data_IF_634024006365
#
_entry.id   IF_634024006365
#
_cell.length_a   1.000
_cell.length_b   1.000
_cell.length_c   1.000
_cell.angle_alpha   90.00
_cell.angle_beta   90.00
_cell.angle_gamma   90.00
#
_symmetry.space_group_name_H-M   'P 1'
#
loop_
_entity.id
_entity.type
_entity.pdbx_description
1 polymer ?
#
# COMPACT_ATOMS: atom_id res chain seq x y z
N UNK A 1 -6.52 -3.96 -10.25
CA UNK A 1 -6.79 -3.52 -7.92
C UNK A 1 -7.28 -2.09 -8.34
N UNK A 2 -8.28 -2.06 -7.80
CA UNK A 2 -8.54 -0.46 -8.05
C UNK A 2 -8.59 0.03 -6.69
N UNK A 3 -8.29 1.35 -6.25
CA UNK A 3 -8.93 2.32 -5.40
C UNK A 3 -9.60 3.38 -5.45
N UNK A 4 -10.15 3.37 -4.38
CA UNK A 4 -11.65 4.81 -4.02
C UNK A 4 -10.98 5.91 -4.19
N UNK A 5 -9.70 5.93 -3.88
CA UNK A 5 -9.50 7.25 -3.33
C UNK A 5 -7.89 7.71 -4.51
N UNK A 6 -8.32 7.75 -5.81
CA UNK A 6 -7.37 7.59 -6.81
C UNK A 6 -7.17 9.30 -6.57
N UNK A 7 -8.14 10.18 -6.70
CA UNK A 7 -7.84 11.90 -6.55
C UNK A 7 -6.76 12.25 -5.37
N UNK A 8 -7.54 11.64 -4.36
CA UNK A 8 -6.61 11.81 -3.45
C UNK A 8 -5.52 11.62 -2.66
N UNK A 9 -5.06 10.62 -3.35
CA UNK A 9 -3.66 10.16 -3.20
C UNK A 9 -2.32 10.62 -4.42
N UNK A 10 -3.34 11.12 -5.33
CA UNK A 10 -2.45 11.94 -6.45
C UNK A 10 -2.02 12.99 -6.09
N UNK A 11 -3.15 13.86 -5.28
CA UNK A 11 -3.22 15.33 -4.75
C UNK A 11 -1.61 14.73 -3.55
N UNK A 12 -1.54 13.78 -2.48
CA UNK A 12 -1.35 13.68 -1.50
C UNK A 12 0.70 13.03 -2.32
N UNK A 13 0.59 12.60 -3.07
CA UNK A 13 1.55 12.24 -3.82
C UNK A 13 2.84 13.47 -4.22
N UNK A 14 1.53 13.99 -5.50
CA UNK A 14 2.60 14.54 -6.20
C UNK A 14 2.22 16.33 -6.02
N UNK A 15 1.45 16.46 -5.02
CA UNK A 15 1.42 18.12 -4.64
C UNK A 15 2.12 17.85 -3.37
N UNK A 16 1.66 16.69 -2.54
CA UNK A 16 2.43 17.16 -1.02
C UNK A 16 1.48 17.13 0.34
N UNK A 17 0.31 17.51 -0.35
CA UNK A 17 -1.03 17.60 0.93
C UNK A 17 -0.68 17.33 1.59
N UNK A 18 -0.25 17.52 2.77
CA UNK A 18 -0.20 16.69 4.42
C UNK A 18 -1.66 16.60 4.99
N UNK A 19 -2.50 17.69 4.81
CA UNK A 19 -4.07 17.21 5.47
C UNK A 19 -4.82 16.11 4.81
N UNK A 20 -4.63 16.33 3.39
CA UNK A 20 -5.28 15.23 2.19
C UNK A 20 -4.47 13.72 3.23
N UNK A 21 -3.40 13.70 3.10
CA UNK A 21 -2.76 12.43 3.38
C UNK A 21 -3.50 12.25 4.69
N UNK A 22 -3.80 12.77 6.02
CA UNK A 22 -3.85 12.69 7.42
C UNK A 22 -5.34 11.72 7.14
N UNK A 23 -6.20 12.52 6.39
CA UNK A 23 -7.67 12.29 6.20
C UNK A 23 -7.82 11.21 5.36
N UNK A 24 -7.18 11.02 3.93
CA UNK A 24 -6.98 9.63 3.43
C UNK A 24 -6.72 8.84 4.08
N UNK A 25 -5.36 8.87 4.44
CA UNK A 25 -5.04 7.59 5.37
C UNK A 25 -5.76 7.16 6.48
N UNK A 26 -6.54 7.88 7.32
CA UNK A 26 -7.22 7.27 8.18
C UNK A 26 -8.84 6.95 7.74
N UNK A 27 -9.30 7.18 6.58
CA UNK A 27 -10.29 6.67 5.74
C UNK A 27 -9.74 5.59 5.06
N UNK A 28 -8.86 5.00 4.65
CA UNK A 28 -8.17 3.59 4.40
C UNK A 28 -8.37 3.04 5.46
N UNK A 29 -7.34 3.70 6.64
CA UNK A 29 -7.84 2.63 7.50
C UNK A 29 -8.89 1.93 8.43
N UNK A 30 -9.69 2.93 8.06
CA UNK A 30 -11.35 2.55 8.40
C UNK A 30 -11.76 1.51 7.68
N UNK A 31 -11.69 1.91 6.32
CA UNK A 31 -12.27 1.23 5.28
C UNK A 31 -11.73 -0.42 5.64
N UNK A 32 -10.21 -0.62 5.50
CA UNK A 32 -10.08 -2.08 6.37
C UNK A 32 -10.23 -2.41 7.04
N UNK A 33 -10.35 -2.02 8.33
CA UNK A 33 -10.91 -2.32 9.51
C UNK A 33 -12.50 -3.19 9.25
N UNK A 34 -13.36 -2.53 8.52
CA UNK A 34 -14.59 -2.59 8.39
C UNK A 34 -14.81 -3.49 7.27
N UNK A 35 -14.27 -3.53 6.48
CA UNK A 35 -14.05 -4.44 5.48
C UNK A 35 -13.41 -6.13 6.12
N UNK A 36 -12.71 -5.92 6.95
CA UNK A 36 -11.96 -7.03 7.43
C UNK A 36 -13.31 -7.35 8.30
N UNK A 37 -13.84 -6.96 8.93
CA UNK A 37 -15.09 -7.15 9.82
C UNK A 37 -16.37 -8.19 9.26
N UNK A 38 -16.39 -7.70 7.91
CA UNK A 38 -17.53 -8.26 6.92
C UNK A 38 -17.08 -9.16 6.37
N UNK A 39 -15.46 -9.31 5.62
CA UNK A 39 -14.95 -10.48 5.04
C UNK A 39 -15.22 -11.86 5.91
N UNK A 40 -14.84 -11.55 7.41
CA UNK A 40 -14.57 -12.85 8.07
C UNK A 40 -14.27 -12.30 9.32
N UNK A 41 -15.06 -13.15 10.08
CA UNK A 41 -14.89 -13.36 11.50
C UNK A 41 -13.62 -14.17 12.09
N UNK A 42 -12.89 -14.47 11.16
CA UNK A 42 -11.94 -15.95 11.36
C UNK A 42 -10.52 -14.98 11.55
N UNK A 43 -9.60 -15.54 11.91
CA UNK A 43 -8.43 -15.42 11.85
C UNK A 43 -7.40 -15.10 10.54
N UNK A 44 -8.32 -15.34 9.53
CA UNK A 44 -7.48 -14.95 8.07
C UNK A 44 -7.64 -13.16 7.96
N UNK A 45 -7.70 -12.64 8.92
CA UNK A 45 -7.75 -11.40 8.52
C UNK A 45 -6.25 -11.05 9.57
N UNK A 46 -5.96 -11.59 10.48
CA UNK A 46 -4.96 -11.15 11.59
C UNK A 46 -3.72 -11.35 10.95
N UNK A 47 -3.61 -12.76 9.54
CA UNK A 47 -2.46 -12.83 8.89
C UNK A 47 -1.83 -11.83 8.21
N UNK A 48 -2.71 -10.62 7.46
CA UNK A 48 -2.89 -9.63 7.17
C UNK A 48 -2.02 -8.55 7.58
N UNK A 49 -1.80 -8.51 8.79
CA UNK A 49 -0.76 -7.56 9.37
C UNK A 49 0.32 -8.17 9.58
N UNK A 50 1.06 -9.62 9.52
CA UNK A 50 2.49 -9.80 9.04
C UNK A 50 2.36 -9.17 7.53
N UNK A 51 1.22 -9.32 6.66
CA UNK A 51 2.07 -9.48 5.36
C UNK A 51 2.69 -7.89 5.21
N UNK A 52 1.10 -7.00 5.58
CA UNK A 52 1.76 -5.50 5.84
C UNK A 52 2.80 -5.05 6.45
N UNK A 53 3.50 -5.75 7.23
CA UNK A 53 4.50 -5.63 8.25
C UNK A 53 5.52 -5.85 6.92
N UNK A 54 5.48 -6.54 6.13
CA UNK A 54 6.82 -7.29 5.29
C UNK A 54 6.88 -6.29 4.25
N UNK A 55 5.80 -5.81 4.01
CA UNK A 55 5.67 -4.93 2.60
C UNK A 55 6.62 -3.30 3.19
N UNK A 56 5.71 -3.35 4.45
CA UNK A 56 6.02 -1.96 4.91
C UNK A 56 7.65 -1.88 4.94
N UNK A 57 7.68 -3.46 5.71
CA UNK A 57 9.69 -3.30 6.10
C UNK A 57 9.97 -3.17 4.87
N UNK A 58 10.08 -3.58 3.66
CA UNK A 58 10.48 -3.41 2.39
C UNK A 58 10.50 -2.12 2.35
N UNK A 59 9.36 -1.59 2.11
CA UNK A 59 9.08 -0.16 1.60
C UNK A 59 10.09 0.98 2.68
N UNK A 60 10.52 0.71 3.54
CA UNK A 60 11.51 1.73 4.79
C UNK A 60 13.24 1.49 4.66
N UNK A 61 13.24 0.16 3.88
CA UNK A 61 14.61 0.16 3.47
C UNK A 61 15.18 1.00 2.10
N UNK A 62 14.01 0.64 1.33
CA UNK A 62 13.97 1.58 0.30
C UNK A 62 13.91 2.86 0.82
N UNK A 63 13.26 3.90 1.77
CA UNK A 63 13.25 5.13 2.44
C UNK A 63 14.72 5.57 2.68
N UNK A 64 15.60 4.53 3.95
CA UNK A 64 17.01 4.58 4.33
C UNK A 64 17.55 4.92 3.29
N UNK A 65 17.90 4.26 1.60
CA UNK A 65 18.80 4.25 0.93
C UNK A 65 18.44 5.16 0.02
N UNK A 66 17.54 5.43 0.06
CA UNK A 66 17.07 6.70 -1.57
C UNK A 66 17.58 7.96 -1.10
N UNK A 67 18.34 8.84 -2.15
CA UNK A 67 18.83 9.53 -2.36
C UNK A 67 18.25 10.52 -3.83
N UNK A 68 18.55 11.79 -3.96
CA UNK A 68 18.25 12.56 -5.37
C UNK A 68 19.15 12.16 -6.24
N UNK A 69 20.65 11.25 -6.12
CA UNK A 69 21.34 10.64 -7.04
C UNK A 69 20.88 9.14 -7.41
N UNK A 70 20.19 8.61 -6.37
CA UNK A 70 19.79 6.94 -6.88
C UNK A 70 18.32 7.08 -6.95
N UNK A 71 17.77 7.89 -6.91
CA UNK A 71 16.38 7.62 -6.99
C UNK A 71 15.44 6.76 -7.94
N UNK A 72 16.52 7.26 -9.05
CA UNK A 72 15.88 6.11 -10.10
C UNK A 72 16.28 4.72 -10.26
N UNK A 73 17.57 4.37 -9.33
CA UNK A 73 17.58 2.70 -8.95
C UNK A 73 16.23 2.46 -7.75
N UNK A 74 16.53 3.61 -6.74
CA UNK A 74 15.13 3.08 -5.79
C UNK A 74 14.00 2.90 -6.31
N UNK A 75 13.46 3.58 -7.35
CA UNK A 75 12.24 3.65 -7.76
C UNK A 75 12.02 2.65 -8.77
N UNK A 76 12.55 1.85 -9.11
CA UNK A 76 12.52 0.47 -10.21
C UNK A 76 12.62 -0.52 -8.93
N UNK A 77 12.80 -0.37 -7.44
CA UNK A 77 12.84 -1.73 -6.84
C UNK A 77 11.63 -1.15 -5.95
N UNK A 78 11.23 0.01 -5.49
CA UNK A 78 9.74 0.01 -4.86
C UNK A 78 9.02 -0.38 -6.03
N UNK A 79 8.85 -0.33 -7.81
CA UNK A 79 7.81 -0.77 -8.35
C UNK A 79 7.67 -2.15 -8.32
N UNK A 80 8.74 -3.27 -7.65
CA UNK A 80 9.06 -4.61 -7.36
C UNK A 80 8.34 -4.61 -6.55
N UNK A 81 7.74 -3.75 -5.97
CA UNK A 81 6.81 -4.12 -4.40
C UNK A 81 5.30 -4.68 -5.11
N UNK A 82 4.98 -3.59 -6.25
CA UNK A 82 3.94 -4.31 -7.02
C UNK A 82 3.38 -5.62 -7.22
N UNK A 83 4.32 -6.51 -7.71
CA UNK A 83 4.48 -7.87 -7.92
C UNK A 83 4.40 -8.48 -6.51
N UNK A 84 5.27 -7.86 -5.95
CA UNK A 84 5.45 -8.92 -4.65
C UNK A 84 4.07 -8.93 -3.85
N UNK A 85 3.58 -7.50 -3.65
CA UNK A 85 2.06 -7.65 -2.98
C UNK A 85 0.86 -8.59 -3.42
N UNK A 86 1.25 -8.40 -5.32
CA UNK A 86 -0.13 -9.56 -5.97
C UNK A 86 0.06 -10.18 -5.56
N UNK A 87 1.33 -11.03 -5.49
CA UNK A 87 1.76 -12.43 -5.02
C UNK A 87 0.79 -12.70 -3.56
N UNK A 88 1.75 -11.89 -2.80
CA UNK A 88 1.41 -12.14 -1.33
C UNK A 88 -0.39 -12.39 -1.55
N UNK A 89 -0.91 -11.73 -1.93
CA UNK A 89 -2.27 -11.83 -2.03
C UNK A 89 -3.17 -12.63 -2.64
N UNK A 90 -1.80 -13.47 -3.85
CA UNK A 90 -2.72 -14.44 -4.53
C UNK A 90 -2.53 -15.81 -3.01
N UNK A 91 -1.15 -15.53 -2.88
CA UNK A 91 -1.06 -16.70 -1.92
C UNK A 91 -1.64 -16.95 -0.96
N UNK A 92 -2.42 -15.84 -0.40
CA UNK A 92 -3.06 -15.79 1.22
C UNK A 92 -4.27 -16.77 0.54
N UNK A 93 -5.10 -15.75 -1.06
CA UNK A 93 -5.72 -16.61 -1.21
C UNK A 93 -6.64 -17.78 -1.44
N UNK A 94 -5.00 -18.32 -1.71
CA UNK A 94 -4.96 -20.05 -2.01
C UNK A 94 -4.61 -20.99 -0.64
N UNK A 95 -4.35 -20.19 0.19
CA UNK A 95 -3.88 -20.67 1.68
C UNK A 95 -5.43 -21.00 2.27
N UNK A 96 -6.44 -19.73 1.85
CA UNK A 96 -7.60 -20.08 2.40
C UNK A 96 -8.09 -21.20 1.78
N UNK A 97 -8.02 -21.70 0.80
CA UNK A 97 -8.37 -22.52 -0.17
C UNK A 97 -9.94 -21.84 -0.75
N UNK A 98 -9.42 -22.59 -2.30
CA UNK A 98 -9.93 -21.87 -3.42
C UNK A 98 -11.02 -21.01 -3.58
N UNK A 99 -11.74 -20.38 -4.37
CA UNK A 99 -12.79 -19.60 -4.37
C UNK A 99 -13.39 -19.06 -3.40
N UNK A 100 -12.69 -19.09 -1.92
CA UNK A 100 -13.02 -18.10 -0.74
C UNK A 100 -12.97 -16.47 -1.18
N UNK A 101 -13.88 -15.83 -0.51
CA UNK A 101 -13.38 -14.37 -0.95
C UNK A 101 -11.95 -13.56 -0.03
N UNK A 102 -11.50 -13.20 -1.17
CA UNK A 102 -10.03 -12.23 -0.80
C UNK A 102 -10.18 -11.30 0.60
N UNK A 103 -9.15 -11.20 1.34
CA UNK A 103 -9.42 -9.98 2.54
C UNK A 103 -9.57 -8.87 1.99
N UNK A 104 -10.75 -8.53 1.87
CA UNK A 104 -11.23 -6.75 0.89
C UNK A 104 -10.76 -6.06 1.80
N UNK A 105 -9.97 -5.83 3.05
CA UNK A 105 -8.81 -4.63 3.44
C UNK A 105 -7.56 -4.83 3.28
N UNK A 106 -7.32 -5.89 2.72
CA UNK A 106 -5.70 -6.17 2.19
C UNK A 106 -6.13 -5.71 1.08
N UNK A 107 -6.99 -6.01 0.13
CA UNK A 107 -6.76 -5.63 -1.23
C UNK A 107 -7.06 -4.27 -1.40
N UNK A 108 -7.58 -3.49 -0.45
CA UNK A 108 -8.09 -1.94 -0.76
C UNK A 108 -6.60 -1.59 -0.43
N UNK A 109 -5.63 -2.16 0.34
CA UNK A 109 -4.38 -1.80 0.91
C UNK A 109 -3.31 -1.23 -0.03
N UNK A 110 -3.47 -3.12 -0.91
CA UNK A 110 -3.11 -2.97 -2.35
C UNK A 110 -2.60 -2.28 -2.92
N UNK A 111 -4.31 -2.02 -3.56
CA UNK A 111 -4.86 -1.17 -4.69
C UNK A 111 -4.47 0.01 -4.42
N UNK A 112 -4.59 1.16 -3.33
CA UNK A 112 -3.94 1.93 -3.27
C UNK A 112 -2.47 2.40 -2.97
N UNK A 113 -1.95 1.80 -3.01
CA UNK A 113 -0.61 1.60 -2.79
C UNK A 113 0.19 1.54 -3.73
N UNK A 114 -0.57 0.64 -4.56
CA UNK A 114 -0.10 0.57 -6.32
C UNK A 114 -0.05 1.80 -6.66
N UNK A 115 -1.44 1.95 -6.77
CA UNK A 115 -2.02 3.89 -7.37
C UNK A 115 -0.88 4.95 -6.96
N UNK A 116 -0.29 4.21 -5.68
CA UNK A 116 0.61 5.49 -5.32
C UNK A 116 2.01 5.58 -5.41
N UNK A 117 2.64 4.25 -6.02
CA UNK A 117 3.65 3.99 -6.55
C UNK A 117 3.93 4.65 -8.10
N UNK A 118 2.93 4.49 -8.75
CA UNK A 118 2.26 4.83 -10.12
C UNK A 118 2.65 6.30 -10.28
N UNK A 119 2.12 6.87 -9.44
CA UNK A 119 2.26 8.71 -9.05
C UNK A 119 3.77 8.91 -8.31
N UNK A 120 4.80 8.35 -8.29
CA UNK A 120 6.10 8.39 -7.66
C UNK A 120 6.87 9.25 -9.06
N UNK A 121 6.63 8.17 -9.78
CA UNK A 121 7.56 8.24 -11.59
C UNK A 121 8.51 8.79 -10.94
N UNK A 122 9.46 8.30 -9.97
CA UNK A 122 11.20 8.39 -9.94
C UNK A 122 11.19 9.87 -9.43
N UNK A 123 10.27 10.19 -9.53
CA UNK A 123 10.70 11.47 -8.21
C UNK A 123 11.16 11.39 -6.99
N UNK A 124 12.12 12.03 -6.69
CA UNK A 124 12.26 12.05 -5.23
C UNK A 124 11.48 12.76 -4.19
N UNK A 125 11.15 13.55 -4.64
CA UNK A 125 10.21 14.27 -3.53
C UNK A 125 8.52 13.35 -3.46
N UNK A 126 8.26 13.01 -4.68
CA UNK A 126 7.09 12.05 -4.58
C UNK A 126 7.31 10.82 -3.63
N UNK A 127 8.58 10.33 -4.08
CA UNK A 127 9.02 9.36 -2.90
C UNK A 127 8.86 9.50 -1.71
N UNK A 128 9.04 10.45 -1.21
CA UNK A 128 9.50 11.31 0.14
C UNK A 128 7.47 11.03 0.38
N UNK A 129 6.50 11.88 0.07
CA UNK A 129 5.36 11.65 -0.24
C UNK A 129 4.69 10.55 0.06
N UNK A 130 5.13 9.64 -0.67
CA UNK A 130 4.38 8.07 -0.49
C UNK A 130 5.16 7.74 0.49
N UNK A 131 6.52 7.60 1.29
CA UNK A 131 6.96 6.88 2.14
C UNK A 131 5.99 7.75 3.64
N UNK A 132 6.09 8.51 3.84
CA UNK A 132 5.15 9.83 4.79
C UNK A 132 3.73 8.73 4.70
N UNK A 133 2.99 8.31 2.97
CA UNK A 133 1.39 8.38 3.12
C UNK A 133 1.46 6.53 3.78
N UNK A 134 2.20 6.01 3.50
CA UNK A 134 2.57 4.30 3.73
C UNK A 134 2.33 4.26 5.42
N UNK A 135 3.26 5.24 5.86
CA UNK A 135 3.49 5.16 7.28
C UNK A 135 2.38 5.79 7.80
N UNK A 136 1.58 6.24 7.68
CA UNK A 136 0.35 6.98 7.99
C UNK A 136 -1.11 6.26 8.01
N UNK A 137 -0.64 5.55 7.23
CA UNK A 137 -1.65 4.39 7.27
C UNK A 137 -1.40 3.27 8.28
#
# INVERSE_FOLDING_TARGET
MSCAFQNQIQSIIVDGDAKMLVETAQKIANEMIQQNQRGSINEGSSVSTSQIRNIYGTSKQIEMRVNENNVKDEYNKLLLLKPKMAYANGRFNKTLGGGRPKIPGFITLIGCLSYAIDQVDADYTRMQNFFNFFEAI
#
